data_IF_871762986641
#
_entry.id   IF_871762986641
#
_cell.length_a   1.000
_cell.length_b   1.000
_cell.length_c   1.000
_cell.angle_alpha   90.00
_cell.angle_beta   90.00
_cell.angle_gamma   90.00
#
_symmetry.space_group_name_H-M   'P 1'
#
loop_
_entity.id
_entity.type
_entity.pdbx_description
1 polymer ?
#
# COMPACT_ATOMS: atom_id res chain seq x y z
N UNK A 1 -2.90 -20.54 4.57
CA UNK A 1 -4.16 -19.99 3.63
C UNK A 1 -3.81 -18.98 3.00
N UNK A 2 -3.64 -18.92 1.58
CA UNK A 2 -3.27 -17.67 1.09
C UNK A 2 -4.25 -16.76 0.99
N UNK A 3 -5.72 -17.19 0.60
CA UNK A 3 -6.66 -16.75 0.69
C UNK A 3 -7.01 -15.14 1.42
N UNK A 4 -6.46 -15.74 2.75
CA UNK A 4 -6.87 -14.51 4.30
C UNK A 4 -6.15 -13.31 3.66
N UNK A 5 -5.15 -13.30 3.18
CA UNK A 5 -4.15 -12.09 3.03
C UNK A 5 -4.87 -11.48 1.80
N UNK A 6 -5.61 -11.63 0.46
CA UNK A 6 -5.68 -10.74 -0.19
C UNK A 6 -7.28 -10.29 0.14
N UNK A 7 -8.22 -11.32 0.50
CA UNK A 7 -9.18 -10.54 1.07
C UNK A 7 -8.91 -9.28 2.14
N UNK A 8 -8.39 -9.04 3.35
CA UNK A 8 -8.22 -8.24 4.16
C UNK A 8 -7.47 -7.23 3.54
N UNK A 9 -6.41 -7.15 2.30
CA UNK A 9 -5.95 -5.97 1.49
C UNK A 9 -6.91 -5.37 0.81
N UNK A 10 -7.84 -6.14 -0.11
CA UNK A 10 -9.06 -5.61 -0.33
C UNK A 10 -10.10 -4.85 0.06
N UNK A 11 -10.15 -5.51 1.12
CA UNK A 11 -11.34 -4.63 2.11
C UNK A 11 -10.81 -3.55 2.52
N UNK A 12 -9.52 -3.48 3.24
CA UNK A 12 -8.66 -2.21 3.72
C UNK A 12 -8.88 -1.07 2.56
N UNK A 13 -8.42 -1.67 1.11
CA UNK A 13 -8.13 -1.18 -0.14
C UNK A 13 -10.18 0.07 -0.22
N UNK A 14 -10.68 -1.12 -0.09
CA UNK A 14 -12.26 -0.82 -0.08
C UNK A 14 -12.84 0.52 0.75
N UNK A 15 -12.63 0.02 2.27
CA UNK A 15 -13.10 0.54 3.45
C UNK A 15 -12.38 1.48 3.35
N UNK A 16 -11.33 1.60 3.93
CA UNK A 16 -10.09 2.27 4.37
C UNK A 16 -9.79 3.78 3.21
N UNK A 17 -9.51 3.21 1.78
CA UNK A 17 -8.76 4.10 0.78
C UNK A 17 -9.85 4.47 0.12
N UNK A 18 -10.54 4.04 -0.76
CA UNK A 18 -11.91 4.58 -1.58
C UNK A 18 -12.75 4.62 -0.62
N UNK A 19 -13.13 4.58 0.43
CA UNK A 19 -14.44 5.30 1.24
C UNK A 19 -13.28 6.86 1.58
N UNK A 20 -12.29 6.99 2.24
CA UNK A 20 -11.70 8.36 2.09
C UNK A 20 -11.76 9.16 1.14
N UNK A 21 -10.60 8.95 0.11
CA UNK A 21 -10.19 9.63 -0.83
C UNK A 21 -11.09 8.76 -2.28
N UNK A 22 -12.15 8.60 -2.13
CA UNK A 22 -12.70 8.02 -3.66
C UNK A 22 -11.71 7.19 -4.70
N UNK A 23 -12.31 6.67 -5.28
CA UNK A 23 -11.47 6.08 -6.54
C UNK A 23 -10.73 6.63 -7.39
N UNK A 24 -9.52 5.72 -7.20
CA UNK A 24 -8.14 6.39 -7.51
C UNK A 24 -8.68 5.90 -9.45
N UNK A 25 -7.44 6.56 -10.69
CA UNK A 25 -7.81 6.65 -11.26
C UNK A 25 -7.15 4.93 -12.64
N UNK A 26 -5.88 5.04 -11.85
CA UNK A 26 -4.91 3.64 -11.91
C UNK A 26 -4.39 3.16 -10.29
N UNK A 27 -4.32 1.93 -10.62
CA UNK A 27 -4.17 1.17 -9.48
C UNK A 27 -2.53 0.45 -9.84
N UNK A 28 -1.22 0.38 -8.85
CA UNK A 28 0.04 0.01 -9.96
C UNK A 28 0.40 -0.73 -8.61
N UNK A 29 -0.54 -2.33 -8.56
CA UNK A 29 0.34 -3.57 -7.63
C UNK A 29 1.84 -3.77 -7.78
N UNK A 30 2.36 -3.79 -6.43
CA UNK A 30 3.55 -3.93 -6.61
C UNK A 30 3.97 -5.90 -6.73
N UNK A 31 4.97 -6.47 -7.15
CA UNK A 31 5.24 -7.48 -8.14
C UNK A 31 5.02 -8.76 -7.01
N UNK A 32 5.11 -8.30 -5.53
CA UNK A 32 4.98 -9.04 -4.79
C UNK A 32 3.71 -9.53 -4.41
N UNK A 33 2.32 -8.86 -5.06
CA UNK A 33 1.16 -9.35 -5.20
C UNK A 33 0.40 -10.60 -6.12
N UNK A 34 1.20 -11.35 -6.18
CA UNK A 34 1.08 -12.38 -7.18
C UNK A 34 -0.13 -13.11 -6.69
N UNK A 35 -0.54 -13.09 -5.32
CA UNK A 35 -1.40 -14.04 -4.25
C UNK A 35 -2.72 -13.04 -3.90
N UNK A 36 -2.09 -11.97 -4.57
CA UNK A 36 -3.60 -11.13 -4.06
C UNK A 36 -4.02 -10.51 -5.55
N UNK A 37 -3.39 -10.64 -6.90
CA UNK A 37 -4.06 -10.42 -8.29
C UNK A 37 -5.73 -10.69 -8.63
N UNK A 38 -6.36 -11.84 -8.10
CA UNK A 38 -7.35 -12.12 -8.59
C UNK A 38 -8.75 -10.92 -8.00
N UNK A 39 -8.69 -10.98 -7.04
CA UNK A 39 -9.49 -10.11 -6.28
C UNK A 39 -9.35 -8.91 -6.07
N UNK A 40 -7.46 -8.56 -6.29
CA UNK A 40 -8.00 -6.90 -6.08
C UNK A 40 -8.40 -6.58 -7.88
N UNK A 41 -7.83 -7.46 -8.92
CA UNK A 41 -8.70 -7.02 -10.19
C UNK A 41 -10.48 -6.67 -10.00
N UNK A 42 -10.92 -8.07 -10.16
CA UNK A 42 -12.27 -7.87 -9.62
C UNK A 42 -12.70 -6.52 -8.91
N UNK A 43 -12.11 -5.97 -7.55
CA UNK A 43 -12.50 -4.82 -7.43
C UNK A 43 -11.90 -3.69 -8.41
N UNK A 44 -10.44 -3.86 -8.93
CA UNK A 44 -10.20 -2.92 -10.05
C UNK A 44 -11.42 -2.60 -11.37
N UNK A 45 -11.93 -3.71 -11.56
CA UNK A 45 -12.93 -4.04 -12.57
C UNK A 45 -14.19 -3.20 -12.01
N UNK A 46 -14.61 -3.68 -10.82
CA UNK A 46 -15.57 -3.08 -9.98
C UNK A 46 -15.92 -1.26 -10.16
N UNK A 47 -14.50 -0.74 -9.44
CA UNK A 47 -14.62 0.52 -9.80
C UNK A 47 -13.83 1.31 -10.68
N UNK A 48 -14.00 0.26 -12.18
CA UNK A 48 -13.38 0.99 -12.88
C UNK A 48 -11.98 1.85 -12.65
N UNK A 49 -11.24 1.07 -12.50
CA UNK A 49 -9.77 1.41 -12.13
C UNK A 49 -8.94 1.38 -13.10
N UNK A 50 -8.08 1.39 -13.46
CA UNK A 50 -7.13 1.15 -14.54
C UNK A 50 -6.03 0.91 -14.20
N UNK A 51 -5.83 -0.67 -13.99
CA UNK A 51 -4.41 -1.26 -13.34
C UNK A 51 -3.43 -1.70 -14.56
N UNK A 52 -2.42 -1.28 -13.70
CA UNK A 52 -0.80 -0.76 -14.49
C UNK A 52 -0.40 -1.84 -13.78
N UNK A 53 0.07 -2.62 -15.03
CA UNK A 53 1.53 -3.41 -14.71
C UNK A 53 2.92 -2.98 -14.42
N UNK A 54 3.24 -3.59 -13.75
CA UNK A 54 5.69 -2.99 -13.93
C UNK A 54 5.73 -3.90 -15.32
N UNK A 55 6.05 -3.44 -16.32
CA UNK A 55 6.88 -4.13 -17.51
C UNK A 55 7.94 -4.76 -16.42
N UNK A 56 8.61 -5.92 -16.21
CA UNK A 56 9.71 -6.95 -15.81
C UNK A 56 10.65 -5.38 -16.38
N UNK A 57 11.49 -5.13 -15.09
CA UNK A 57 13.35 -4.92 -15.31
C UNK A 57 13.06 -2.95 -15.14
N UNK A 58 11.72 -2.64 -15.02
CA UNK A 58 11.40 -1.11 -14.75
C UNK A 58 11.44 -0.63 -13.87
N UNK A 59 12.15 -0.49 -12.54
CA UNK A 59 11.98 0.28 -11.36
C UNK A 59 11.94 1.13 -11.08
N UNK A 60 11.98 2.49 -12.15
CA UNK A 60 11.64 3.93 -11.43
C UNK A 60 10.55 3.88 -11.38
N UNK A 61 8.86 3.75 -11.34
CA UNK A 61 7.71 3.88 -10.75
C UNK A 61 7.62 3.17 -9.19
N UNK A 62 8.61 1.88 -8.85
CA UNK A 62 8.48 2.13 -7.30
C UNK A 62 9.35 2.65 -6.77
N UNK A 63 10.44 3.29 -7.47
CA UNK A 63 11.16 4.26 -6.69
C UNK A 63 11.02 5.27 -6.02
N UNK A 64 9.32 6.29 -6.16
CA UNK A 64 9.08 6.57 -5.46
C UNK A 64 8.57 6.43 -3.99
N UNK A 65 7.81 4.98 -3.95
CA UNK A 65 6.99 4.41 -2.83
C UNK A 65 8.28 3.91 -2.01
N UNK A 66 9.42 3.41 -2.90
CA UNK A 66 10.55 3.29 -1.62
C UNK A 66 11.14 3.84 -1.16
N UNK A 67 11.52 5.03 -1.57
CA UNK A 67 11.88 6.11 -0.89
C UNK A 67 11.05 6.74 0.15
N UNK A 68 9.20 6.77 0.29
CA UNK A 68 8.49 7.22 1.14
C UNK A 68 8.71 6.23 1.80
N UNK A 69 8.92 5.14 1.51
CA UNK A 69 8.72 3.96 2.97
C UNK A 69 10.21 3.99 3.59
N UNK A 70 11.28 4.63 3.25
CA UNK A 70 12.55 5.02 3.62
C UNK A 70 12.55 5.85 4.56
N UNK A 71 11.80 7.20 3.98
CA UNK A 71 11.69 8.17 4.80
C UNK A 71 11.04 8.17 5.64
N UNK A 72 9.81 7.49 5.87
CA UNK A 72 8.80 6.80 7.26
C UNK A 72 9.64 6.51 7.98
N UNK A 73 10.13 5.63 7.17
CA UNK A 73 10.88 4.24 8.64
C UNK A 73 12.49 5.33 8.94
N UNK A 74 13.08 5.96 8.54
CA UNK A 74 13.96 7.22 9.27
C UNK A 74 13.50 8.71 10.31
N UNK A 75 12.27 8.92 9.61
CA UNK A 75 11.04 9.68 10.74
C UNK A 75 10.89 8.46 12.38
N UNK A 76 10.39 7.48 11.61
CA UNK A 76 10.15 6.43 12.83
C UNK A 76 11.01 6.09 13.96
N UNK A 77 12.32 5.93 13.45
CA UNK A 77 13.82 5.79 13.92
C UNK A 77 14.35 6.76 14.79
N UNK A 78 13.89 8.38 14.40
CA UNK A 78 14.79 9.12 14.87
C UNK A 78 13.46 9.48 16.12
N UNK A 79 12.31 9.30 15.94
CA UNK A 79 11.37 9.62 16.90
C UNK A 79 11.45 8.71 18.44
N UNK A 80 11.51 7.22 17.83
CA UNK A 80 11.53 5.92 18.96
C UNK A 80 12.89 6.30 19.74
N UNK A 81 14.16 6.63 18.92
CA UNK A 81 15.26 7.01 19.47
C UNK A 81 15.57 8.11 20.31
N UNK A 82 14.64 9.03 19.69
CA UNK A 82 14.25 10.51 21.18
C UNK A 82 13.16 10.29 21.75
N UNK A 83 12.08 9.28 22.31
CA UNK A 83 11.63 9.19 22.98
C UNK A 83 11.20 8.27 23.66
N UNK A 84 12.12 6.93 23.62
CA UNK A 84 12.32 5.47 24.27
C UNK A 84 10.88 4.82 24.43
N UNK A 85 10.60 5.30 23.33
CA UNK A 85 8.85 4.67 23.46
C UNK A 85 8.34 3.73 21.87
N UNK A 86 7.92 2.33 22.41
CA UNK A 86 7.71 1.46 21.77
C UNK A 86 6.16 1.96 20.85
N UNK A 87 5.50 3.04 20.83
CA UNK A 87 4.52 3.04 20.43
C UNK A 87 4.33 3.86 18.81
N UNK A 88 4.72 3.16 18.27
CA UNK A 88 5.63 3.40 16.69
C UNK A 88 4.24 3.60 15.95
N UNK A 89 3.13 3.01 16.19
CA UNK A 89 1.69 3.03 15.87
C UNK A 89 0.94 4.81 15.75
N UNK A 90 0.98 4.94 17.04
CA UNK A 90 0.79 6.76 17.35
C UNK A 90 1.28 7.56 16.28
N UNK A 91 2.66 7.72 16.08
CA UNK A 91 3.48 8.38 14.97
C UNK A 91 2.58 7.75 13.99
N UNK A 92 2.80 7.36 13.25
CA UNK A 92 2.56 7.13 11.89
C UNK A 92 0.64 7.40 12.08
N UNK A 93 -0.01 7.92 12.83
CA UNK A 93 -1.35 8.85 12.85
C UNK A 93 -1.08 9.91 13.35
N UNK A 94 0.01 10.66 12.93
CA UNK A 94 0.43 11.66 13.37
C UNK A 94 1.50 12.30 12.49
N UNK A 95 1.81 11.55 11.51
CA UNK A 95 1.93 12.08 10.01
C UNK A 95 1.08 12.49 8.72
#
# INVERSE_FOLDING_TARGET
>A
MPYQGAFKITSLFVNEWIARFGTPIGLHPGQGAEFERGLLEEVCRMFHIHKTQTTPYHSRSTGLVERTNGTVTTILRAFIERHQSDRWDEILLSI
#
